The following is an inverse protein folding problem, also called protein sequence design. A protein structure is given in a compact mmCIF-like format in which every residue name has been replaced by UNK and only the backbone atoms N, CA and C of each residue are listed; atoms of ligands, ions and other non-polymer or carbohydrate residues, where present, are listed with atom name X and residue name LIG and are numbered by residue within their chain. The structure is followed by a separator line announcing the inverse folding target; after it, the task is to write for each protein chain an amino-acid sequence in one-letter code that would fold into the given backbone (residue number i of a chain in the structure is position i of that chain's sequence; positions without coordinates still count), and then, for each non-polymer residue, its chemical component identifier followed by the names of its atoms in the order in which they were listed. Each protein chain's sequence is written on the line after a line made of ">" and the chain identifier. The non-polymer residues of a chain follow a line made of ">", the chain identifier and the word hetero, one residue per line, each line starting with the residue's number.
data_IF_673417564960
#
_entry.id   IF_673417564960
#
_cell.length_a   1.000
_cell.length_b   1.000
_cell.length_c   1.000
_cell.angle_alpha   90.00
_cell.angle_beta   90.00
_cell.angle_gamma   90.00
#
_symmetry.space_group_name_H-M   'P 1'
#
loop_
_entity.id
_entity.type
_entity.pdbx_description
1 polymer ?
#
# COMPACT_ATOMS: atom_id res chain seq x y z
N UNK A 1 18.85 -21.18 16.13
CA UNK A 1 17.63 -20.66 15.26
C UNK A 1 16.80 -19.25 15.41
N UNK A 2 16.82 -18.32 15.42
CA UNK A 2 16.33 -17.17 15.73
C UNK A 2 14.89 -17.47 15.04
N UNK A 3 13.73 -17.43 16.04
CA UNK A 3 12.42 -17.68 15.82
C UNK A 3 12.25 -15.61 15.63
N UNK A 4 12.09 -15.22 14.33
CA UNK A 4 11.62 -14.38 13.93
C UNK A 4 10.17 -14.04 14.33
N UNK A 5 9.79 -13.45 15.16
CA UNK A 5 8.26 -13.16 15.88
C UNK A 5 7.85 -12.40 14.98
N UNK A 6 7.06 -12.63 13.90
CA UNK A 6 6.23 -11.71 12.81
C UNK A 6 5.40 -11.42 13.67
N UNK A 7 4.64 -10.13 13.98
CA UNK A 7 3.75 -9.12 14.05
C UNK A 7 2.97 -8.82 13.09
N UNK A 8 1.53 -9.38 13.08
CA UNK A 8 0.56 -8.84 11.89
C UNK A 8 0.33 -7.08 12.50
N UNK A 9 -0.17 -6.40 11.49
CA UNK A 9 -0.44 -5.44 11.36
C UNK A 9 -1.29 -4.74 10.07
N UNK A 10 -3.14 -5.22 11.00
CA UNK A 10 -3.94 -4.88 10.47
C UNK A 10 -4.01 -3.18 9.88
N UNK A 11 -4.35 -2.63 9.24
CA UNK A 11 -4.68 -1.34 8.76
C UNK A 11 -6.15 -1.30 7.51
N UNK A 12 -7.29 -0.42 8.02
CA UNK A 12 -7.78 0.27 7.13
C UNK A 12 -8.03 1.24 6.34
N UNK A 13 -7.65 0.98 5.53
CA UNK A 13 -7.27 2.34 4.23
C UNK A 13 -8.09 3.42 4.13
N UNK A 14 -9.52 3.51 4.99
CA UNK A 14 -10.31 4.55 5.40
C UNK A 14 -9.46 5.63 6.53
N UNK A 15 -8.66 5.27 7.37
CA UNK A 15 -7.36 5.26 8.62
C UNK A 15 -6.35 6.27 8.05
N UNK A 16 -6.20 6.21 6.95
CA UNK A 16 -4.80 6.26 5.62
C UNK A 16 -5.01 7.71 5.18
N UNK A 17 -4.10 8.92 5.39
CA UNK A 17 -4.60 10.36 4.49
C UNK A 17 -4.62 10.30 3.18
N UNK A 18 -5.55 10.77 2.93
CA UNK A 18 -5.42 11.31 0.99
C UNK A 18 -4.30 12.34 0.80
N UNK A 19 -3.63 12.23 -0.05
CA UNK A 19 -2.88 13.03 -0.53
C UNK A 19 -2.87 13.39 -1.81
N UNK A 20 -2.78 14.53 -2.74
CA UNK A 20 -2.61 14.76 -4.66
C UNK A 20 -1.57 14.30 -4.64
N UNK A 21 -2.00 14.05 -6.22
CA UNK A 21 -0.89 13.46 -7.18
C UNK A 21 0.16 14.59 -7.41
N UNK A 22 -0.18 15.45 -6.86
CA UNK A 22 1.41 16.86 -7.06
C UNK A 22 2.00 16.45 -6.18
N UNK A 23 1.63 15.64 -5.10
CA UNK A 23 3.19 15.05 -4.15
C UNK A 23 3.69 14.04 -4.24
N UNK A 24 3.79 13.52 -5.91
CA UNK A 24 4.27 12.36 -5.86
C UNK A 24 5.92 13.03 -6.69
N UNK A 25 6.69 11.57 -6.70
CA UNK A 25 7.78 12.17 -7.79
C UNK A 25 6.88 12.44 -9.30
N UNK A 26 7.44 12.65 -10.40
CA UNK A 26 7.33 13.12 -11.87
C UNK A 26 6.75 11.91 -12.37
N UNK A 27 7.61 11.00 -12.79
CA UNK A 27 7.53 9.55 -13.35
C UNK A 27 6.08 8.63 -12.94
N UNK A 28 5.70 9.15 -11.35
CA UNK A 28 4.47 8.59 -10.75
C UNK A 28 3.17 9.33 -11.33
N UNK A 29 3.21 10.48 -11.46
CA UNK A 29 2.39 11.60 -12.02
C UNK A 29 1.83 11.37 -13.21
N UNK A 30 3.04 10.98 -13.76
CA UNK A 30 2.97 10.78 -15.83
C UNK A 30 2.14 9.35 -15.76
N UNK A 31 3.09 8.12 -15.15
CA UNK A 31 2.06 6.67 -15.04
C UNK A 31 0.83 6.74 -14.58
N UNK A 32 0.58 7.44 -13.12
CA UNK A 32 -0.88 6.98 -12.81
C UNK A 32 -1.74 8.18 -12.85
N UNK A 33 -2.67 7.87 -13.83
CA UNK A 33 -3.67 9.50 -13.78
C UNK A 33 -4.51 9.36 -12.35
N UNK A 34 -5.53 10.46 -12.22
CA UNK A 34 -6.16 10.84 -10.89
C UNK A 34 -7.74 10.32 -11.53
N UNK A 35 -7.47 9.75 -12.79
CA UNK A 35 -8.92 9.47 -13.15
C UNK A 35 -9.15 7.81 -13.34
N UNK A 36 -8.19 7.00 -12.57
CA UNK A 36 -8.16 6.17 -12.80
C UNK A 36 -7.19 5.06 -11.44
N UNK A 37 -6.52 6.16 -10.33
CA UNK A 37 -5.89 5.74 -9.07
C UNK A 37 -6.23 6.81 -8.20
N UNK A 38 -6.53 6.34 -6.71
CA UNK A 38 -6.63 7.23 -5.67
C UNK A 38 -5.29 7.16 -5.18
N UNK A 39 -4.52 8.05 -4.02
CA UNK A 39 -3.74 8.26 -3.35
C UNK A 39 -3.71 8.24 -2.36
N UNK A 40 -2.94 7.38 -1.18
CA UNK A 40 -3.31 7.15 0.16
C UNK A 40 -1.92 7.14 0.95
N UNK A 41 -1.63 7.87 2.40
CA UNK A 41 -0.10 7.59 2.87
C UNK A 41 -1.15 7.26 4.31
N UNK A 42 0.27 6.39 4.66
CA UNK A 42 0.18 6.19 6.35
C UNK A 42 1.66 5.84 6.51
N UNK A 43 2.01 6.07 7.87
CA UNK A 43 3.61 5.67 8.41
C UNK A 43 3.08 4.92 9.50
N UNK A 44 3.90 3.67 9.92
CA UNK A 44 4.34 2.78 11.12
C UNK A 44 5.64 3.45 11.70
N UNK A 45 5.64 3.75 12.95
CA UNK A 45 6.76 4.10 13.82
C UNK A 45 7.06 3.39 14.91
N UNK A 46 8.35 2.54 14.28
CA UNK A 46 8.94 2.08 15.39
C UNK A 46 9.75 2.37 16.04
N UNK A 47 10.91 1.83 16.97
CA UNK A 47 11.74 2.84 18.20
C UNK A 47 12.73 3.29 17.58
N UNK A 48 13.00 3.59 16.71
CA UNK A 48 14.55 3.56 15.93
C UNK A 48 14.33 3.98 14.61
N UNK A 49 13.05 3.55 13.42
CA UNK A 49 12.61 4.17 12.38
C UNK A 49 10.93 4.43 12.39
N UNK A 50 10.67 5.19 11.26
CA UNK A 50 9.69 5.57 10.62
C UNK A 50 9.81 5.21 9.25
N UNK A 51 8.48 4.15 9.12
CA UNK A 51 8.03 4.13 7.74
C UNK A 51 7.05 4.98 6.80
N UNK A 52 7.14 5.40 6.02
CA UNK A 52 6.13 6.06 5.31
C UNK A 52 5.56 5.07 4.13
N UNK A 53 4.25 4.97 3.69
CA UNK A 53 4.11 3.75 2.87
C UNK A 53 2.78 5.19 2.00
N UNK A 54 3.11 5.15 0.62
CA UNK A 54 2.49 5.71 -0.19
C UNK A 54 2.08 4.83 -0.87
N UNK A 55 0.54 5.00 -1.11
CA UNK A 55 -0.32 3.51 -1.59
C UNK A 55 -0.83 4.41 -2.85
N UNK A 56 -0.60 4.22 -4.24
CA UNK A 56 -1.58 3.67 -5.47
C UNK A 56 -2.05 2.79 -5.50
N UNK A 57 -4.14 3.30 -5.78
CA UNK A 57 -4.64 2.39 -5.58
C UNK A 57 -5.40 2.81 -6.68
N UNK A 58 -5.95 1.25 -7.64
CA UNK A 58 -6.47 1.65 -8.41
C UNK A 58 -8.22 1.19 -8.62
N UNK A 59 -8.97 2.23 -8.61
CA UNK A 59 -10.51 2.60 -8.28
C UNK A 59 -11.16 1.72 -8.66
N UNK A 60 -10.49 0.65 -9.99
CA UNK A 60 -11.73 0.37 -10.69
C UNK A 60 -11.11 -1.46 -11.17
N UNK A 61 -12.11 -2.30 -10.64
CA UNK A 61 -11.29 -3.32 -11.57
C UNK A 61 -11.74 -4.02 -13.08
N UNK A 62 -11.01 -4.19 -14.11
CA UNK A 62 -11.42 -3.94 -15.19
C UNK A 62 -12.42 -5.41 -15.35
N UNK A 63 -13.11 -4.88 -15.87
CA UNK A 63 -14.82 -5.86 -16.09
C UNK A 63 -14.52 -7.43 -16.41
N UNK A 64 -13.66 -7.76 -17.47
CA UNK A 64 -13.06 -9.36 -17.25
C UNK A 64 -12.69 -9.95 -16.13
N UNK A 65 -12.25 -8.98 -15.30
CA UNK A 65 -11.43 -9.61 -13.70
C UNK A 65 -12.75 -9.61 -12.82
N UNK A 66 -13.67 -8.53 -12.86
CA UNK A 66 -14.44 -8.81 -12.15
C UNK A 66 -15.57 -9.78 -12.26
N UNK A 67 -16.11 -9.99 -12.94
CA UNK A 67 -16.57 -11.26 -13.39
C UNK A 67 -16.07 -12.23 -12.79
N UNK A 68 -14.79 -12.67 -12.71
CA UNK A 68 -14.16 -14.02 -12.63
C UNK A 68 -14.16 -13.95 -10.15
N UNK A 69 -13.81 -12.50 -10.06
CA UNK A 69 -13.54 -12.27 -9.01
C UNK A 69 -15.08 -12.23 -8.25
N UNK A 70 -16.07 -12.35 -9.04
CA UNK A 70 -17.73 -12.61 -8.76
C UNK A 70 -17.95 -13.74 -8.42
N UNK A 71 -17.24 -14.74 -9.31
CA UNK A 71 -17.79 -15.78 -9.20
C UNK A 71 -16.72 -17.19 -8.28
N UNK A 72 -15.76 -16.37 -7.53
CA UNK A 72 -15.17 -16.71 -6.76
C UNK A 72 -15.26 -16.76 -5.20
N UNK A 73 -15.85 -17.84 -4.48
CA UNK A 73 -16.34 -17.79 -2.81
C UNK A 73 -14.83 -17.00 -2.57
N UNK A 74 -13.92 -17.78 -2.59
CA UNK A 74 -12.67 -17.37 -1.49
C UNK A 74 -12.20 -15.77 -1.96
N UNK A 75 -12.26 -15.32 -3.37
CA UNK A 75 -12.25 -13.61 -3.53
C UNK A 75 -13.42 -12.76 -2.88
N UNK A 76 -14.73 -13.64 -2.86
CA UNK A 76 -15.22 -12.98 -2.16
C UNK A 76 -15.78 -12.47 -0.54
N UNK A 77 -15.05 -13.87 0.25
CA UNK A 77 -14.57 -13.63 1.19
C UNK A 77 -13.73 -12.80 2.05
N UNK A 78 -12.43 -12.61 0.92
CA UNK A 78 -11.60 -11.72 0.91
C UNK A 78 -11.51 -10.61 0.32
N UNK A 79 -12.78 -9.83 0.05
CA UNK A 79 -13.06 -9.13 -1.01
C UNK A 79 -12.44 -7.30 -0.29
N UNK A 80 -12.25 -7.18 1.27
CA UNK A 80 -11.75 -6.12 1.26
C UNK A 80 -10.36 -5.94 1.20
N UNK A 81 -9.16 -6.87 0.91
CA UNK A 81 -7.56 -7.13 0.77
C UNK A 81 -7.75 -6.55 -0.96
N UNK A 82 -8.62 -6.42 -1.71
CA UNK A 82 -8.95 -6.15 -3.04
C UNK A 82 -8.11 -7.03 -3.74
N UNK A 83 -7.80 -6.80 -5.34
CA UNK A 83 -7.72 -7.79 -6.44
C UNK A 83 -6.76 -7.20 -6.93
N UNK A 84 -5.63 -7.94 -7.22
CA UNK A 84 -4.13 -8.10 -7.65
C UNK A 84 -3.05 -8.41 -6.45
N UNK A 85 -2.07 -7.71 -6.98
CA UNK A 85 -0.86 -7.77 -6.54
C UNK A 85 -0.31 -6.64 -6.08
N UNK A 86 0.21 -6.79 -4.74
CA UNK A 86 1.22 -5.69 -4.35
C UNK A 86 2.14 -5.67 -4.69
N UNK A 87 2.53 -4.23 -5.90
CA UNK A 87 3.82 -4.08 -6.35
C UNK A 87 4.85 -2.75 -5.69
N UNK A 88 5.62 -3.63 -5.49
CA UNK A 88 6.60 -1.91 -4.74
C UNK A 88 7.28 -1.21 -5.93
N UNK A 89 7.09 -0.04 -6.34
CA UNK A 89 7.21 1.21 -7.45
C UNK A 89 8.62 1.94 -7.06
N UNK A 90 8.58 2.14 -5.57
CA UNK A 90 10.12 3.00 -5.19
C UNK A 90 10.35 2.88 -4.24
N UNK A 91 11.58 2.53 -3.05
CA UNK A 91 11.80 2.72 -1.92
C UNK A 91 12.97 3.14 -1.95
N UNK A 92 13.52 3.97 -2.68
CA UNK A 92 14.95 4.84 -2.77
C UNK A 92 14.90 5.92 -2.00
N UNK A 93 14.08 6.47 -1.37
CA UNK A 93 14.15 7.43 -0.58
C UNK A 93 14.40 7.10 1.30
N UNK A 94 15.55 7.51 1.56
CA UNK A 94 16.09 7.18 3.08
C UNK A 94 16.62 8.50 2.78
N UNK A 95 16.16 9.20 4.76
CA UNK A 95 16.95 9.80 5.34
C UNK A 95 17.39 9.42 6.86
N UNK A 96 18.62 9.91 6.97
CA UNK A 96 19.60 8.95 8.27
C UNK A 96 19.24 10.47 9.40
N UNK A 97 18.56 10.20 10.46
CA UNK A 97 19.20 11.22 11.58
C UNK A 97 19.97 10.70 12.51
N UNK A 98 20.86 11.84 13.67
CA UNK A 98 21.18 10.61 14.62
C UNK A 98 21.04 9.32 15.53
N UNK A 99 19.72 9.64 15.82
CA UNK A 99 18.97 8.69 16.44
C UNK A 99 17.70 7.88 15.74
N UNK A 100 17.52 7.86 14.76
CA UNK A 100 16.26 7.54 14.05
C UNK A 100 16.63 7.62 12.56
N UNK A 101 15.95 6.55 11.33
CA UNK A 101 15.31 6.32 10.28
C UNK A 101 14.66 6.68 10.00
N UNK A 102 14.13 7.38 8.68
CA UNK A 102 13.21 7.87 7.89
C UNK A 102 13.26 7.22 7.03
N UNK A 103 12.40 6.26 6.15
CA UNK A 103 12.37 5.36 4.61
C UNK A 103 10.98 5.99 3.96
N UNK A 104 10.83 5.92 3.17
CA UNK A 104 9.46 6.10 1.86
C UNK A 104 9.35 5.50 1.12
N UNK A 105 8.33 4.53 1.03
CA UNK A 105 8.06 3.54 -0.68
C UNK A 105 6.63 3.70 -0.76
N UNK A 106 6.71 3.43 -1.81
CA UNK A 106 5.46 3.74 -3.06
C UNK A 106 5.42 2.33 -3.87
N UNK A 107 3.99 1.91 -3.58
CA UNK A 107 3.56 1.00 -3.86
C UNK A 107 2.40 0.86 -4.40
N UNK A 108 2.45 0.24 -5.57
CA UNK A 108 0.55 -0.06 -6.41
C UNK A 108 0.33 -1.06 -5.55
N UNK A 109 -0.72 -0.27 -5.12
CA UNK A 109 -1.98 -1.72 -4.31
C UNK A 109 -3.03 -2.50 -5.28
N UNK A 110 -4.06 -3.44 -4.64
CA UNK A 110 -4.65 -4.58 -5.63
C UNK A 110 -5.68 -2.94 -5.51
N UNK A 111 -6.60 -3.47 -6.68
CA UNK A 111 -7.60 -2.46 -6.88
C UNK A 111 -8.87 -3.20 -5.81
N UNK A 112 -9.22 -1.89 -5.71
CA UNK A 112 -10.60 -1.42 -4.29
C UNK A 112 -10.02 -2.12 -2.76
N UNK A 113 -8.71 -2.25 -2.76
CA UNK A 113 -7.77 -2.44 -1.43
C UNK A 113 -9.00 -1.71 -0.75
N UNK A 114 -9.22 -1.89 0.13
CA UNK A 114 -10.06 -1.38 2.20
C UNK A 114 -9.69 -1.78 3.36
N UNK A 115 -8.69 -2.95 2.98
CA UNK A 115 -7.77 -3.72 4.01
C UNK A 115 -6.25 -4.02 3.66
N UNK A 116 -5.53 -3.83 4.79
CA UNK A 116 -4.05 -3.91 3.99
C UNK A 116 -3.46 -4.79 5.25
N UNK A 117 -2.65 -5.76 5.41
CA UNK A 117 -1.90 -6.79 6.47
C UNK A 117 -0.35 -6.41 6.11
N UNK A 118 0.26 -6.23 6.94
CA UNK A 118 1.64 -6.06 7.34
C UNK A 118 2.57 -6.84 8.12
N UNK A 119 2.95 -7.53 7.58
CA UNK A 119 4.15 -8.93 8.15
C UNK A 119 5.50 -7.97 8.90
N UNK A 120 5.45 -7.57 10.31
CA UNK A 120 6.68 -6.85 10.86
C UNK A 120 7.73 -7.88 11.44
N UNK A 121 8.75 -8.33 11.01
CA UNK A 121 9.40 -9.12 12.10
C UNK A 121 10.45 -8.28 12.97
N UNK A 122 9.52 -8.27 14.19
CA UNK A 122 10.54 -8.15 15.53
C UNK A 122 11.87 -9.07 15.89
#
# INVERSE_FOLDING_TARGET
>A
KSHIILQEYELDMSECKDIKKSDLPLSIQEDYKDKDFTYKVFSIVFDNHTREYVCIIPTRIPKILQKAFEEHKEAQENKDYGYGAFTLIDDTYKEYKQESIYSKEIWLMPAQCKKLTIEIGV
#
